data_IF_226791294194
#
_entry.id   IF_226791294194
#
_cell.length_a   1.000
_cell.length_b   1.000
_cell.length_c   1.000
_cell.angle_alpha   90.00
_cell.angle_beta   90.00
_cell.angle_gamma   90.00
#
_symmetry.space_group_name_H-M   'P 1'
#
loop_
_entity.id
_entity.type
_entity.pdbx_description
1 polymer ?
#
# COMPACT_ATOMS: atom_id res chain seq x y z
N UNK A 1 -8.53 19.00 9.46
CA UNK A 1 -9.05 18.15 9.92
C UNK A 1 -9.05 16.68 9.26
N UNK A 2 -8.64 15.49 9.24
CA UNK A 2 -8.99 14.82 8.34
C UNK A 2 -10.67 14.61 9.18
N UNK A 3 -11.68 14.34 7.67
CA UNK A 3 -12.95 14.14 7.48
C UNK A 3 -13.10 12.51 7.72
N UNK A 4 -13.98 11.75 8.39
CA UNK A 4 -14.40 10.68 8.27
C UNK A 4 -15.73 10.50 7.15
N UNK A 5 -15.51 9.54 6.16
CA UNK A 5 -16.80 9.51 4.89
C UNK A 5 -17.10 8.14 5.30
N UNK A 6 -18.66 7.99 5.07
CA UNK A 6 -19.16 6.68 5.25
C UNK A 6 -18.87 5.75 3.71
N UNK A 7 -18.36 4.40 3.67
CA UNK A 7 -18.17 3.69 2.85
C UNK A 7 -19.14 2.38 3.01
N UNK A 8 -20.25 1.97 2.03
CA UNK A 8 -20.33 0.39 2.41
C UNK A 8 -20.50 -0.50 1.51
N UNK A 9 -19.75 -1.47 1.68
CA UNK A 9 -19.51 -2.83 1.54
C UNK A 9 -20.08 -4.18 1.71
N UNK A 10 -20.17 -4.55 0.14
CA UNK A 10 -20.87 -6.00 0.97
C UNK A 10 -20.04 -7.31 1.13
N UNK A 11 -19.89 -7.42 2.70
CA UNK A 11 -19.07 -8.67 2.57
C UNK A 11 -19.99 -10.18 2.85
N UNK A 12 -19.34 -11.08 2.94
CA UNK A 12 -19.84 -12.43 3.34
C UNK A 12 -20.11 -13.01 4.65
N UNK A 13 -21.07 -13.11 4.54
CA UNK A 13 -21.85 -13.08 5.96
C UNK A 13 -21.43 -13.79 7.12
N UNK A 14 -20.53 -14.60 6.66
CA UNK A 14 -19.35 -15.72 7.83
C UNK A 14 -18.17 -15.05 8.02
N UNK A 15 -17.51 -13.57 7.03
CA UNK A 15 -16.63 -13.19 7.49
C UNK A 15 -17.13 -11.88 8.49
N UNK A 16 -18.97 -11.56 8.07
CA UNK A 16 -18.89 -10.08 8.62
C UNK A 16 -19.18 -10.91 10.51
N UNK A 17 -19.91 -12.24 10.01
CA UNK A 17 -20.06 -12.71 11.81
C UNK A 17 -18.76 -13.17 12.31
N UNK A 18 -17.65 -13.11 12.08
CA UNK A 18 -16.78 -13.91 12.49
C UNK A 18 -15.62 -12.29 13.14
N UNK A 19 -15.52 -11.20 12.22
CA UNK A 19 -15.31 -9.70 12.46
C UNK A 19 -16.32 -8.81 14.02
N UNK A 20 -17.52 -9.58 13.79
CA UNK A 20 -18.36 -8.78 14.68
C UNK A 20 -18.20 -9.53 16.29
N UNK A 21 -17.83 -11.22 16.51
CA UNK A 21 -17.47 -11.37 17.44
C UNK A 21 -16.51 -11.05 17.94
N UNK A 22 -14.94 -11.02 16.96
CA UNK A 22 -13.71 -10.62 17.21
C UNK A 22 -13.43 -9.37 17.75
N UNK A 23 -13.96 -8.41 17.32
CA UNK A 23 -14.57 -7.23 17.75
C UNK A 23 -14.74 -7.13 19.19
N UNK A 24 -16.08 -7.91 19.40
CA UNK A 24 -17.17 -7.54 20.69
C UNK A 24 -16.21 -8.47 21.89
N UNK A 25 -15.61 -9.45 21.81
CA UNK A 25 -14.72 -10.11 22.67
C UNK A 25 -13.69 -9.34 23.02
N UNK A 26 -12.90 -8.62 22.20
CA UNK A 26 -12.03 -7.60 22.57
C UNK A 26 -12.45 -6.25 23.01
N UNK A 27 -13.11 -6.15 22.98
CA UNK A 27 -13.61 -4.48 23.25
C UNK A 27 -13.16 -3.57 22.01
N UNK A 28 -13.33 -4.07 20.64
CA UNK A 28 -12.98 -3.21 19.94
C UNK A 28 -13.71 -2.34 19.24
N UNK A 29 -13.59 -1.33 18.39
CA UNK A 29 -14.74 -0.78 17.42
C UNK A 29 -14.55 -1.49 15.94
N UNK A 30 -15.66 -1.96 15.69
CA UNK A 30 -15.56 -2.30 14.36
C UNK A 30 -15.14 -1.50 13.22
N UNK A 31 -15.53 -0.52 12.79
CA UNK A 31 -15.04 0.81 12.38
C UNK A 31 -13.10 0.95 12.65
N UNK A 32 -12.70 0.62 13.46
CA UNK A 32 -11.79 1.23 13.68
C UNK A 32 -10.74 -0.28 13.73
N UNK A 33 -11.11 -1.25 13.61
CA UNK A 33 -10.29 -2.37 13.12
C UNK A 33 -10.56 -2.53 11.65
N UNK A 34 -11.33 -2.10 11.10
CA UNK A 34 -11.74 -2.31 9.80
C UNK A 34 -11.10 -0.93 9.15
N UNK A 35 -10.63 -0.07 9.28
CA UNK A 35 -9.55 0.88 9.03
C UNK A 35 -8.41 0.60 8.88
N UNK A 36 -7.91 0.03 10.16
CA UNK A 36 -6.40 -0.56 10.03
C UNK A 36 -6.42 -1.59 9.23
N UNK A 37 -6.69 -2.34 9.33
CA UNK A 37 -7.07 -3.74 8.11
C UNK A 37 -7.10 -3.13 6.71
N UNK A 38 -7.62 -2.17 6.64
CA UNK A 38 -7.65 -1.64 5.27
C UNK A 38 -6.15 -0.86 5.25
N UNK A 39 -5.83 -0.22 5.76
CA UNK A 39 -4.12 0.53 5.96
C UNK A 39 -3.42 -0.84 5.78
N UNK A 40 -3.30 -1.99 6.55
CA UNK A 40 -2.31 -2.61 7.00
C UNK A 40 -2.44 -3.74 4.94
N UNK A 41 -3.25 -3.83 4.90
CA UNK A 41 -3.42 -4.87 3.22
C UNK A 41 -3.32 -3.34 2.05
N UNK A 42 -3.25 -2.16 2.12
CA UNK A 42 -3.15 -1.24 1.05
C UNK A 42 -1.31 -1.29 1.41
N UNK A 43 -0.83 -0.87 2.40
CA UNK A 43 0.77 -1.00 2.35
C UNK A 43 1.62 -2.15 1.89
N UNK A 44 0.54 -3.35 2.18
CA UNK A 44 1.42 -4.61 1.65
C UNK A 44 1.10 -4.80 0.25
N UNK A 45 -0.22 -4.51 -0.42
CA UNK A 45 -0.17 -4.59 -1.61
C UNK A 45 1.08 -3.69 -2.41
N UNK A 46 1.03 -2.10 -1.94
CA UNK A 46 1.85 -1.14 -2.52
C UNK A 46 3.17 -1.68 -2.38
N UNK A 47 3.71 -2.05 -1.38
CA UNK A 47 5.03 -3.15 -1.07
C UNK A 47 5.41 -4.28 -2.08
N UNK A 48 4.32 -5.54 -2.23
CA UNK A 48 4.21 -5.98 -3.47
C UNK A 48 4.35 -5.56 -5.04
N UNK A 49 3.68 -4.07 -5.04
CA UNK A 49 3.99 -3.64 -6.19
C UNK A 49 5.54 -3.29 -7.05
N UNK A 50 5.63 -2.70 -5.72
CA UNK A 50 7.11 -2.16 -5.53
C UNK A 50 8.52 -2.73 -6.02
N UNK A 51 8.55 -4.05 -5.12
CA UNK A 51 9.23 -5.13 -5.39
C UNK A 51 8.95 -5.80 -6.87
N UNK A 52 7.89 -6.15 -7.40
CA UNK A 52 7.85 -6.34 -8.46
C UNK A 52 8.47 -5.74 -9.40
N UNK A 53 8.42 -4.33 -9.28
CA UNK A 53 8.49 -3.05 -10.11
C UNK A 53 10.38 -3.02 -10.23
N UNK A 54 11.22 -3.51 -9.34
CA UNK A 54 12.51 -3.59 -8.82
C UNK A 54 12.75 -5.10 -9.59
N UNK A 55 12.13 -6.13 -9.51
CA UNK A 55 12.06 -7.52 -10.30
C UNK A 55 12.47 -7.57 -11.66
N UNK A 56 11.60 -6.27 -12.31
CA UNK A 56 10.88 -6.27 -13.73
C UNK A 56 12.29 -4.80 -14.53
N UNK A 57 12.73 -4.53 -13.13
CA UNK A 57 13.25 -3.04 -13.95
C UNK A 57 14.99 -3.94 -13.33
N UNK A 58 15.21 -4.71 -12.57
CA UNK A 58 16.51 -5.22 -12.46
C UNK A 58 17.50 -5.29 -13.60
N UNK A 59 16.95 -6.09 -14.76
CA UNK A 59 18.08 -5.93 -15.97
C UNK A 59 18.10 -4.58 -16.44
N UNK A 60 17.70 -3.46 -16.30
CA UNK A 60 18.20 -1.70 -16.68
C UNK A 60 19.37 -1.31 -15.78
N UNK A 61 19.70 -2.31 -14.42
CA UNK A 61 20.47 -1.70 -13.80
C UNK A 61 22.08 -1.61 -13.94
N UNK A 62 22.05 -2.25 -14.85
CA UNK A 62 23.59 -2.40 -15.69
C UNK A 62 23.75 -0.81 -16.40
N UNK A 63 22.96 -0.46 -16.77
CA UNK A 63 22.82 0.79 -17.75
C UNK A 63 22.42 1.92 -17.24
N UNK A 64 22.14 1.80 -15.71
CA UNK A 64 21.94 2.87 -14.76
C UNK A 64 23.37 3.63 -14.72
N UNK A 65 23.54 4.93 -14.75
CA UNK A 65 24.50 5.97 -14.75
C UNK A 65 24.15 6.90 -13.45
N UNK A 66 25.59 7.10 -12.93
CA UNK A 66 25.15 7.85 -11.25
C UNK A 66 24.06 9.52 -11.55
N UNK A 67 23.82 9.98 -10.12
CA UNK A 67 23.28 11.08 -10.82
C UNK A 67 23.79 12.37 -11.34
N UNK A 68 25.28 12.27 -10.89
CA UNK A 68 26.34 13.44 -11.14
C UNK A 68 26.52 12.76 -12.73
N UNK A 69 26.75 11.74 -12.88
CA UNK A 69 26.84 11.61 -14.80
C UNK A 69 25.39 12.51 -15.14
N UNK A 70 24.80 11.68 -14.77
CA UNK A 70 23.14 12.40 -15.71
C UNK A 70 23.73 13.37 -15.92
N UNK A 71 23.52 14.52 -14.64
CA UNK A 71 24.48 16.00 -14.86
C UNK A 71 25.11 16.57 -15.74
N UNK A 72 26.08 15.82 -15.75
CA UNK A 72 27.19 16.24 -16.99
C UNK A 72 26.65 15.56 -18.15
N UNK A 73 25.68 14.54 -18.70
CA UNK A 73 25.36 14.73 -19.76
C UNK A 73 24.33 15.66 -20.35
N UNK A 74 23.67 15.96 -19.43
CA UNK A 74 22.52 16.91 -19.69
C UNK A 74 22.92 18.27 -20.33
N UNK A 75 23.87 18.68 -19.16
CA UNK A 75 24.36 19.89 -19.22
C UNK A 75 25.31 20.42 -20.82
N UNK A 76 26.05 19.22 -21.37
CA UNK A 76 26.69 18.89 -22.17
C UNK A 76 25.69 19.19 -23.88
N UNK A 77 23.87 18.51 -23.54
CA UNK A 77 23.47 18.64 -24.58
C UNK A 77 22.68 19.97 -25.20
N UNK A 78 23.08 21.22 -24.07
CA UNK A 78 22.35 22.39 -23.78
C UNK A 78 23.71 23.32 -24.65
#
# INVERSE_FOLDING_TARGET
MPTKKSLAVRLNSQVAERMRRYCAERGIKQGFFIEKALLEQIEREELNEDLLDFKKHRSHEKDAISFEEYLRLRRSHV
#
